data_IF_549648006738
#
_entry.id   IF_549648006738
#
_cell.length_a   1.000
_cell.length_b   1.000
_cell.length_c   1.000
_cell.angle_alpha   90.00
_cell.angle_beta   90.00
_cell.angle_gamma   90.00
#
_symmetry.space_group_name_H-M   'P 1'
#
loop_
_entity.id
_entity.type
_entity.pdbx_description
1 polymer ?
#
# COMPACT_ATOMS: atom_id res chain seq x y z
N UNK A 1 -28.98 5.15 -23.83
CA UNK A 1 -27.73 4.46 -23.09
C UNK A 1 -27.74 3.40 -22.02
N UNK A 2 -27.24 2.38 -22.08
CA UNK A 2 -27.21 1.12 -21.20
C UNK A 2 -25.71 0.69 -20.66
N UNK A 3 -24.62 1.18 -21.11
CA UNK A 3 -23.57 0.53 -20.86
C UNK A 3 -22.69 1.86 -20.44
N UNK A 4 -21.63 1.61 -19.53
CA UNK A 4 -20.76 3.28 -19.49
C UNK A 4 -19.93 3.25 -20.09
N UNK A 5 -19.08 4.16 -20.70
CA UNK A 5 -17.89 4.16 -21.33
C UNK A 5 -16.94 4.25 -20.55
N UNK A 6 -15.37 3.69 -20.21
CA UNK A 6 -14.59 4.20 -19.08
C UNK A 6 -13.48 5.20 -20.41
N UNK A 7 -13.63 6.34 -20.12
CA UNK A 7 -12.76 7.07 -20.15
C UNK A 7 -11.34 7.12 -19.79
N UNK A 8 -10.20 7.48 -20.09
CA UNK A 8 -9.12 7.88 -19.35
C UNK A 8 -9.06 9.27 -18.85
N UNK A 9 -9.34 9.44 -17.83
CA UNK A 9 -9.41 11.49 -17.31
C UNK A 9 -7.71 11.53 -17.43
N UNK A 10 -6.83 11.16 -16.91
CA UNK A 10 -5.78 11.78 -16.73
C UNK A 10 -4.22 10.43 -16.25
N UNK A 11 -2.70 10.31 -16.88
CA UNK A 11 -1.81 9.45 -16.27
C UNK A 11 -1.52 10.50 -14.89
N UNK A 12 -1.87 11.62 -14.48
CA UNK A 12 -1.41 12.23 -13.35
C UNK A 12 -1.93 12.76 -12.36
N UNK A 13 -3.38 12.29 -12.01
CA UNK A 13 -4.42 12.50 -11.14
C UNK A 13 -3.78 11.69 -9.69
N UNK A 14 -3.33 10.58 -9.76
CA UNK A 14 -3.13 10.05 -8.33
C UNK A 14 -1.43 9.90 -8.07
N UNK A 15 -1.04 11.16 -7.91
CA UNK A 15 0.46 10.74 -7.20
C UNK A 15 0.45 10.50 -5.46
N UNK A 16 1.18 9.46 -5.21
CA UNK A 16 1.22 8.84 -3.76
C UNK A 16 2.80 8.98 -3.30
N UNK A 17 3.25 9.62 -2.06
CA UNK A 17 4.18 9.79 -1.47
C UNK A 17 4.85 8.32 -1.38
N UNK A 18 6.43 8.53 -1.62
CA UNK A 18 7.08 7.12 -1.46
C UNK A 18 8.08 6.97 -0.08
N UNK A 19 7.86 6.33 0.92
CA UNK A 19 8.55 6.04 1.69
C UNK A 19 10.03 6.27 1.69
N UNK A 20 11.19 6.49 2.11
CA UNK A 20 12.51 6.29 2.59
C UNK A 20 12.39 4.91 1.81
N UNK A 21 13.43 4.71 1.19
CA UNK A 21 13.98 3.28 0.59
C UNK A 21 14.84 2.82 1.93
N UNK A 22 15.63 2.97 2.83
CA UNK A 22 16.44 2.11 4.03
C UNK A 22 15.67 2.48 4.82
N UNK A 23 15.10 3.31 5.66
CA UNK A 23 14.22 3.14 6.51
C UNK A 23 12.51 2.83 6.55
N UNK A 24 12.20 3.27 5.34
CA UNK A 24 10.55 3.06 5.25
C UNK A 24 9.72 4.39 5.76
N UNK A 25 10.73 5.50 6.58
CA UNK A 25 9.86 6.49 6.84
C UNK A 25 8.94 7.72 5.87
N UNK A 26 7.83 8.09 6.53
CA UNK A 26 7.09 8.62 5.33
C UNK A 26 7.36 10.22 5.92
N UNK A 27 7.09 10.73 4.70
CA UNK A 27 7.09 12.20 5.17
C UNK A 27 5.67 12.35 5.78
N UNK A 28 6.27 14.16 6.70
CA UNK A 28 5.25 14.84 7.46
C UNK A 28 3.95 14.87 6.98
N UNK A 29 2.60 14.59 8.14
CA UNK A 29 1.68 14.80 7.06
C UNK A 29 0.95 13.31 6.42
N UNK A 30 1.83 12.46 6.37
CA UNK A 30 1.98 11.25 6.07
C UNK A 30 1.63 10.15 6.38
N UNK A 31 0.55 8.74 6.68
CA UNK A 31 0.75 7.85 6.82
C UNK A 31 1.29 6.43 6.34
N UNK A 32 2.64 5.75 6.94
CA UNK A 32 2.57 4.37 6.15
C UNK A 32 1.38 3.52 5.91
N UNK A 33 1.40 2.98 4.44
CA UNK A 33 0.71 2.02 4.04
C UNK A 33 1.45 0.52 3.73
N UNK A 34 0.87 -0.51 4.55
CA UNK A 34 1.92 -1.54 4.00
C UNK A 34 0.42 -2.20 3.46
N UNK A 35 2.05 -3.17 1.90
CA UNK A 35 1.38 -3.85 1.04
C UNK A 35 1.64 -5.19 1.22
N UNK A 36 0.47 -6.72 1.57
CA UNK A 36 0.47 -7.82 2.34
C UNK A 36 0.41 -9.13 0.75
N UNK A 37 1.10 -9.09 0.16
CA UNK A 37 0.80 -10.34 -1.24
C UNK A 37 0.76 -11.56 -0.41
N UNK A 38 -1.13 -12.59 -0.57
CA UNK A 38 -1.26 -13.39 -0.08
C UNK A 38 -0.02 -14.76 -0.41
N UNK A 39 0.77 -14.64 -1.04
CA UNK A 39 1.97 -15.66 -1.81
C UNK A 39 1.14 -16.94 -2.66
N UNK A 40 0.05 -16.56 -3.24
CA UNK A 40 -1.06 -17.69 -3.95
C UNK A 40 -1.12 -17.49 -5.11
N UNK A 41 -1.19 -18.16 -6.20
CA UNK A 41 -1.14 -18.22 -7.28
C UNK A 41 -1.98 -17.50 -8.60
N UNK A 42 -3.50 -17.22 -7.47
CA UNK A 42 -4.27 -16.54 -7.74
C UNK A 42 -4.32 -14.69 -6.81
N UNK A 43 -3.12 -14.60 -6.49
CA UNK A 43 -2.54 -13.34 -6.71
C UNK A 43 -3.53 -12.47 -5.81
N UNK A 44 -3.47 -12.08 -4.74
CA UNK A 44 -4.26 -11.19 -3.81
C UNK A 44 -3.22 -10.38 -2.88
N UNK A 45 -3.37 -8.72 -2.79
CA UNK A 45 -2.95 -7.84 -2.00
C UNK A 45 -3.73 -7.16 -0.81
N UNK A 46 -3.30 -6.79 0.36
CA UNK A 46 -3.64 -6.73 1.67
C UNK A 46 -2.98 -5.27 1.36
N UNK A 47 -3.69 -4.08 1.67
CA UNK A 47 -3.36 -2.89 2.21
C UNK A 47 -3.70 -2.26 3.67
N UNK A 48 -3.25 -1.94 4.03
CA UNK A 48 -3.28 -1.69 5.61
C UNK A 48 -2.06 -0.78 5.99
N UNK A 49 -2.78 0.34 6.63
CA UNK A 49 -1.94 1.51 7.95
C UNK A 49 -1.85 0.50 8.92
N UNK A 50 -2.26 -0.28 9.42
CA UNK A 50 -1.78 -1.13 11.00
C UNK A 50 -1.18 -1.85 10.88
N UNK A 51 0.02 -1.60 11.62
CA UNK A 51 1.14 -2.39 12.20
C UNK A 51 0.68 -4.36 12.82
N UNK A 52 -0.49 -3.75 13.78
CA UNK A 52 -1.11 -4.79 14.23
C UNK A 52 -1.54 -6.19 13.23
N UNK A 53 -2.53 -5.33 12.09
CA UNK A 53 -2.39 -5.85 11.55
C UNK A 53 -1.64 -6.87 9.99
N UNK A 54 -1.04 -5.92 9.80
CA UNK A 54 0.62 -6.18 9.24
C UNK A 54 0.92 -7.67 9.85
N UNK A 55 1.24 -7.43 10.84
CA UNK A 55 1.60 -8.65 11.72
C UNK A 55 1.11 -9.85 11.80
N UNK A 56 -0.04 -9.70 12.28
CA UNK A 56 -1.81 -10.73 11.99
C UNK A 56 -1.19 -11.73 10.42
N UNK A 57 -1.01 -10.64 9.31
CA UNK A 57 -1.05 -11.19 8.10
C UNK A 57 0.11 -11.96 7.74
N UNK A 58 1.10 -11.69 8.14
CA UNK A 58 2.75 -11.71 8.06
C UNK A 58 2.50 -13.55 9.07
N UNK A 59 2.36 -13.47 9.82
CA UNK A 59 1.50 -14.76 11.00
C UNK A 59 0.86 -15.75 9.84
N UNK A 60 0.01 -15.13 9.12
CA UNK A 60 -0.70 -16.35 8.50
C UNK A 60 0.04 -16.57 6.59
N UNK A 61 1.21 -16.36 6.67
CA UNK A 61 2.13 -16.75 5.79
C UNK A 61 1.70 -15.72 4.47
N UNK A 62 0.69 -14.10 4.67
CA UNK A 62 1.57 -13.23 3.55
C UNK A 62 2.80 -12.73 3.49
N UNK A 63 3.76 -11.73 2.47
CA UNK A 63 5.15 -11.45 2.49
C UNK A 63 4.68 -10.01 2.21
N UNK A 64 5.23 -9.34 3.67
CA UNK A 64 5.03 -7.94 2.94
C UNK A 64 6.20 -7.38 1.97
N UNK A 65 5.68 -6.71 1.35
CA UNK A 65 6.42 -5.73 -0.05
C UNK A 65 7.16 -4.36 0.05
N UNK A 66 8.06 -3.75 0.36
CA UNK A 66 8.13 -2.22 0.29
C UNK A 66 9.37 -2.54 1.04
N UNK A 67 9.58 -0.77 1.35
CA UNK A 67 11.04 -0.65 1.89
C UNK A 67 10.95 -0.31 3.55
N UNK A 68 12.55 -0.40 4.15
CA UNK A 68 12.98 -0.61 5.02
C UNK A 68 12.44 -1.86 6.12
N UNK A 69 12.58 -1.58 7.52
CA UNK A 69 12.44 -3.01 8.27
C UNK A 69 10.78 -3.23 8.58
N UNK A 70 10.10 -2.27 8.69
CA UNK A 70 8.75 -2.42 8.32
C UNK A 70 7.84 -2.68 6.82
N UNK A 71 9.01 -2.64 5.67
CA UNK A 71 8.38 -2.91 4.15
C UNK A 71 6.82 -1.72 4.48
N UNK A 72 7.51 -0.76 4.19
CA UNK A 72 6.48 0.45 4.21
C UNK A 72 6.18 0.20 2.49
N UNK A 73 5.32 0.58 1.55
CA UNK A 73 5.04 0.69 0.61
C UNK A 73 4.46 1.92 0.01
N UNK A 74 4.22 2.58 0.13
CA UNK A 74 3.68 4.03 0.18
C UNK A 74 3.36 4.64 1.14
N UNK A 75 3.07 5.80 1.20
CA UNK A 75 3.07 6.80 2.22
C UNK A 75 1.71 7.50 1.72
N UNK A 76 0.51 7.75 2.77
CA UNK A 76 -0.98 7.94 2.30
C UNK A 76 -1.24 8.96 3.25
N UNK A 77 -2.24 10.08 2.32
CA UNK A 77 -2.65 11.95 3.46
C UNK A 77 -3.30 10.70 4.59
N UNK A 78 -2.79 11.40 5.72
CA UNK A 78 -3.75 10.86 6.99
C UNK A 78 -4.73 11.46 6.98
N UNK A 79 -6.05 10.46 7.07
CA UNK A 79 -7.48 10.61 7.37
C UNK A 79 -7.41 12.00 8.88
N UNK A 80 -8.01 13.23 8.41
CA UNK A 80 -8.43 14.14 9.14
C UNK A 80 -9.37 13.82 10.34
#
# INVERSE_FOLDING_TARGET
MKFPIFTYETQNAFYIDLPDINTGACPAGTVPVYRLWNNRADTNHRYTTSLAIRAQMLAKGYIAEGYGPNAVSMCAAQAG
#
